data_IF_550654576252
#
_entry.id   IF_550654576252
#
_cell.length_a   1.000
_cell.length_b   1.000
_cell.length_c   1.000
_cell.angle_alpha   90.00
_cell.angle_beta   90.00
_cell.angle_gamma   90.00
#
_symmetry.space_group_name_H-M   'P 1'
#
loop_
_entity.id
_entity.type
_entity.pdbx_description
1 polymer ?
#
# COMPACT_ATOMS: atom_id res chain seq x y z
N UNK A 1 -26.59 10.54 55.34
CA UNK A 1 -26.31 10.08 54.24
C UNK A 1 -25.38 11.01 53.41
N UNK A 2 -24.17 10.26 53.63
CA UNK A 2 -23.43 11.35 52.26
C UNK A 2 -23.92 11.05 51.30
N UNK A 3 -23.54 12.27 50.45
CA UNK A 3 -24.03 12.51 48.74
C UNK A 3 -22.43 11.71 47.87
N UNK A 4 -22.90 10.92 46.97
CA UNK A 4 -22.37 10.35 46.43
C UNK A 4 -21.65 11.39 45.05
N UNK A 5 -20.37 11.28 45.07
CA UNK A 5 -19.67 12.29 43.90
C UNK A 5 -20.02 11.84 42.63
N UNK A 6 -20.44 11.98 42.17
CA UNK A 6 -20.71 11.76 40.21
C UNK A 6 -19.24 11.52 40.07
N UNK A 7 -18.57 10.52 39.92
CA UNK A 7 -17.04 10.78 38.92
C UNK A 7 -17.30 11.22 37.98
N UNK A 8 -16.47 12.44 37.65
CA UNK A 8 -17.05 13.10 37.01
C UNK A 8 -16.05 12.53 35.28
N UNK A 9 -17.13 13.17 34.45
CA UNK A 9 -16.78 11.96 33.14
C UNK A 9 -15.10 12.44 32.70
N UNK A 10 -14.50 11.25 33.03
CA UNK A 10 -13.01 12.05 32.40
C UNK A 10 -12.90 12.00 30.81
N UNK A 11 -12.81 12.97 30.02
CA UNK A 11 -13.02 12.66 28.86
C UNK A 11 -11.55 11.87 28.21
N UNK A 12 -11.56 10.85 27.71
CA UNK A 12 -11.04 9.77 27.28
C UNK A 12 -10.37 10.64 25.56
N UNK A 13 -8.39 10.81 25.57
CA UNK A 13 -8.44 11.33 24.62
C UNK A 13 -7.07 10.27 23.72
N UNK A 14 -7.72 9.61 22.74
CA UNK A 14 -6.82 9.02 22.13
C UNK A 14 -5.77 9.12 21.99
N UNK A 15 -4.45 8.39 21.62
CA UNK A 15 -3.03 8.80 21.33
C UNK A 15 -2.80 7.94 20.19
N UNK A 16 -2.66 7.92 19.31
CA UNK A 16 -2.53 7.83 17.74
C UNK A 16 -0.62 7.26 18.03
N UNK A 17 -0.09 5.51 17.51
CA UNK A 17 1.33 5.36 18.06
C UNK A 17 2.25 6.36 17.52
N UNK A 18 3.23 6.75 18.18
CA UNK A 18 4.41 7.56 17.49
C UNK A 18 5.09 6.50 16.68
N UNK A 19 5.53 7.42 15.30
CA UNK A 19 6.31 6.79 14.37
C UNK A 19 7.83 6.40 15.57
N UNK A 20 8.25 5.51 14.63
CA UNK A 20 9.63 4.86 15.52
C UNK A 20 10.83 5.89 14.23
N UNK A 21 11.36 6.90 15.04
CA UNK A 21 12.18 7.17 14.36
C UNK A 21 13.43 6.42 14.09
N UNK A 22 13.32 6.51 12.03
CA UNK A 22 14.18 5.61 11.31
C UNK A 22 13.94 4.10 11.33
N UNK A 23 12.44 3.79 12.16
CA UNK A 23 12.21 2.50 12.41
C UNK A 23 13.10 1.90 13.04
N UNK A 24 13.86 2.23 14.22
CA UNK A 24 14.72 1.77 15.29
C UNK A 24 13.54 1.66 16.66
N UNK A 25 13.86 0.16 17.01
CA UNK A 25 13.33 -0.48 18.13
C UNK A 25 14.13 -0.62 19.52
N UNK A 26 15.47 -0.48 18.99
CA UNK A 26 16.55 -0.40 20.15
C UNK A 26 16.41 0.75 20.79
N UNK A 27 16.75 1.17 22.33
CA UNK A 27 16.97 2.31 22.98
C UNK A 27 18.15 3.01 22.05
N UNK A 28 18.14 4.07 21.61
CA UNK A 28 19.20 4.69 21.07
C UNK A 28 19.99 4.74 22.53
N UNK A 29 21.48 5.73 22.21
CA UNK A 29 22.28 5.97 23.27
C UNK A 29 21.22 7.35 23.79
N UNK A 30 21.56 7.20 25.09
CA UNK A 30 20.14 8.30 26.19
C UNK A 30 20.35 9.85 25.46
N UNK A 31 19.47 10.41 25.24
CA UNK A 31 19.09 11.69 25.54
C UNK A 31 17.73 12.68 24.82
N UNK A 32 17.55 11.80 23.60
CA UNK A 32 16.53 13.08 22.57
C UNK A 32 15.45 12.13 22.38
N UNK A 33 14.69 11.32 22.87
CA UNK A 33 13.55 10.11 22.41
C UNK A 33 13.06 10.12 23.35
N UNK A 34 11.61 10.65 24.24
CA UNK A 34 10.94 10.23 25.14
C UNK A 34 10.90 8.52 24.70
N UNK A 35 10.47 7.50 25.70
CA UNK A 35 11.00 6.62 26.06
C UNK A 35 9.70 5.80 25.24
N UNK A 36 10.05 5.09 24.10
CA UNK A 36 9.07 4.38 23.33
C UNK A 36 8.56 3.14 24.04
N UNK A 37 6.91 2.86 24.27
CA UNK A 37 6.23 2.19 24.93
C UNK A 37 5.81 0.98 23.87
N UNK A 38 5.50 -0.45 24.93
CA UNK A 38 5.15 -1.39 23.72
C UNK A 38 4.07 -1.40 22.75
N UNK A 39 3.32 -0.55 22.79
CA UNK A 39 1.96 0.66 21.66
C UNK A 39 2.46 1.13 20.57
N UNK A 40 3.50 1.47 20.94
CA UNK A 40 4.38 2.26 19.72
C UNK A 40 4.50 1.16 18.54
N UNK A 41 5.11 0.18 19.08
CA UNK A 41 5.40 -0.89 18.18
C UNK A 41 4.14 -1.28 17.24
N UNK A 42 4.47 -1.55 15.91
CA UNK A 42 3.66 -1.89 14.91
C UNK A 42 4.06 -3.12 14.16
N UNK A 43 3.37 -3.88 14.78
CA UNK A 43 3.50 -5.09 14.10
C UNK A 43 2.53 -5.93 13.53
N UNK A 44 3.02 -6.92 12.57
CA UNK A 44 2.02 -7.85 11.98
C UNK A 44 1.96 -9.02 12.37
N UNK A 45 0.83 -9.60 11.53
CA UNK A 45 0.38 -11.33 11.80
C UNK A 45 1.53 -11.94 10.40
N UNK A 46 1.40 -13.26 10.60
CA UNK A 46 1.77 -14.31 9.62
C UNK A 46 0.97 -13.46 8.46
N UNK A 47 -0.31 -13.52 8.54
CA UNK A 47 -1.49 -13.16 7.64
C UNK A 47 -1.44 -11.62 7.53
N UNK A 48 -0.46 -10.73 7.55
CA UNK A 48 -0.18 -9.56 7.45
C UNK A 48 -1.32 -8.82 8.26
N UNK A 49 -2.14 -8.70 9.06
CA UNK A 49 -3.18 -8.44 10.32
C UNK A 49 -2.55 -7.35 11.30
N UNK A 50 -2.45 -6.19 11.41
CA UNK A 50 -2.21 -5.23 12.23
C UNK A 50 -2.12 -6.07 13.91
N UNK A 51 -1.03 -5.69 14.81
CA UNK A 51 -1.17 -6.42 16.05
C UNK A 51 0.10 -5.63 16.73
N UNK A 52 -0.40 -5.43 18.20
CA UNK A 52 0.25 -4.39 19.21
C UNK A 52 -0.27 -5.16 20.37
N UNK A 53 0.98 -4.18 20.81
CA UNK A 53 0.98 -4.43 22.87
C UNK A 53 0.12 -3.53 23.35
N UNK A 54 -0.60 -3.97 24.15
CA UNK A 54 -1.78 -3.21 24.89
C UNK A 54 -1.50 -3.49 26.62
N UNK A 55 -1.39 -2.33 27.42
CA UNK A 55 -1.04 -2.99 28.75
C UNK A 55 -1.94 -3.70 29.65
N UNK A 56 -3.61 -3.60 29.15
CA UNK A 56 -4.94 -4.25 29.67
C UNK A 56 -4.90 -5.14 28.64
N UNK A 57 -4.62 -5.72 27.57
CA UNK A 57 -5.23 -6.83 26.26
C UNK A 57 -4.30 -7.40 26.12
N UNK A 58 -2.67 -7.05 26.47
CA UNK A 58 -1.56 -7.65 26.03
C UNK A 58 -1.17 -7.80 24.75
N UNK A 59 -1.25 -8.48 23.78
CA UNK A 59 -1.07 -8.61 22.54
C UNK A 59 -2.69 -8.48 22.08
N UNK A 60 -2.70 -7.68 21.07
CA UNK A 60 -4.25 -7.19 20.08
C UNK A 60 -3.49 -7.72 18.81
N UNK A 61 -4.61 -8.00 18.43
CA UNK A 61 -4.55 -8.56 16.58
C UNK A 61 -5.58 -7.96 16.08
N UNK A 62 -5.69 -7.25 15.17
CA UNK A 62 -6.89 -6.42 14.22
C UNK A 62 -7.03 -7.50 13.34
N UNK A 63 -8.52 -8.55 13.14
CA UNK A 63 -8.86 -9.38 12.06
C UNK A 63 -9.57 -8.16 11.03
N UNK A 64 -9.70 -6.96 11.34
CA UNK A 64 -10.77 -6.11 10.57
C UNK A 64 -12.17 -5.20 11.06
N UNK A 65 -13.34 -5.24 10.50
CA UNK A 65 -14.58 -4.38 10.94
C UNK A 65 -15.52 -4.83 9.97
N UNK A 66 -16.90 -5.18 11.07
CA UNK A 66 -17.87 -5.77 10.03
C UNK A 66 -19.10 -4.37 10.36
N UNK A 67 -19.63 -3.91 9.45
CA UNK A 67 -20.67 -2.89 9.46
C UNK A 67 -21.86 -3.64 10.13
N UNK A 68 -22.86 -3.64 11.13
CA UNK A 68 -24.00 -4.31 11.45
C UNK A 68 -24.94 -3.50 10.86
N UNK A 69 -25.79 -4.41 10.39
CA UNK A 69 -27.55 -3.60 9.93
C UNK A 69 -27.80 -2.17 10.57
N UNK A 70 -27.05 -2.11 11.39
CA UNK A 70 -27.82 -1.02 12.54
C UNK A 70 -26.53 0.29 11.87
N UNK A 71 -25.67 0.57 11.26
CA UNK A 71 -24.62 1.36 11.00
C UNK A 71 -23.73 1.28 12.08
N UNK A 72 -23.68 0.64 13.07
CA UNK A 72 -22.67 0.11 14.26
C UNK A 72 -21.62 -0.22 14.38
N UNK A 73 -20.34 0.20 13.86
CA UNK A 73 -18.58 -0.58 13.48
C UNK A 73 -18.81 -1.83 14.87
N UNK A 74 -18.41 -2.76 14.61
CA UNK A 74 -18.24 -3.35 15.01
C UNK A 74 -16.28 -4.26 14.73
N UNK A 75 -15.32 -4.09 15.26
CA UNK A 75 -14.12 -4.53 15.41
C UNK A 75 -13.89 -5.89 16.08
N UNK A 76 -13.49 -6.82 14.77
CA UNK A 76 -13.09 -7.95 15.04
C UNK A 76 -11.44 -7.81 15.70
N UNK A 77 -11.69 -8.03 16.54
CA UNK A 77 -10.48 -8.32 17.18
C UNK A 77 -9.78 -9.72 18.10
N UNK A 78 -8.72 -9.89 18.18
CA UNK A 78 -8.14 -11.15 18.92
C UNK A 78 -6.86 -10.73 19.96
N UNK A 79 -6.87 -11.39 21.46
CA UNK A 79 -6.21 -10.63 22.21
C UNK A 79 -5.74 -11.94 23.29
N UNK A 80 -4.48 -12.17 23.35
CA UNK A 80 -3.76 -12.57 24.74
C UNK A 80 -4.15 -12.55 25.84
N UNK A 81 -5.35 -11.60 26.59
CA UNK A 81 -5.78 -11.26 27.88
C UNK A 81 -5.83 -12.60 28.48
N UNK A 82 -5.42 -12.56 29.23
CA UNK A 82 -5.69 -13.82 30.43
C UNK A 82 -5.41 -15.78 29.88
N UNK A 83 -5.13 -15.43 28.88
CA UNK A 83 -4.73 -17.04 28.21
C UNK A 83 -3.30 -17.85 28.93
N UNK A 84 -2.30 -16.59 29.63
CA UNK A 84 -1.70 -17.39 30.10
C UNK A 84 -2.20 -18.15 31.30
N UNK A 85 -2.99 -17.17 32.21
CA UNK A 85 -3.64 -17.26 33.45
C UNK A 85 -4.41 -18.01 33.44
N UNK A 86 -5.29 -18.27 32.17
CA UNK A 86 -6.78 -19.01 32.29
C UNK A 86 -5.87 -20.79 31.93
N UNK A 87 -5.26 -21.01 31.37
CA UNK A 87 -4.64 -22.14 30.61
C UNK A 87 -5.63 -22.90 29.42
N UNK A 88 -6.27 -21.48 28.71
CA UNK A 88 -7.30 -21.78 27.50
C UNK A 88 -6.92 -21.87 26.75
N UNK A 89 -7.35 -23.00 25.53
CA UNK A 89 -6.78 -22.90 23.83
C UNK A 89 -7.01 -21.98 23.63
N UNK A 90 -6.03 -21.00 23.17
CA UNK A 90 -6.32 -20.15 22.00
C UNK A 90 -5.85 -20.44 20.51
N UNK A 91 -5.88 -20.06 19.79
CA UNK A 91 -5.11 -19.96 18.29
C UNK A 91 -4.09 -19.27 18.62
N UNK A 92 -3.00 -20.09 18.05
CA UNK A 92 -1.43 -20.03 18.04
C UNK A 92 -1.28 -19.01 17.06
N UNK A 93 -0.58 -17.78 17.55
CA UNK A 93 -0.25 -16.88 15.82
C UNK A 93 1.17 -16.41 16.36
N UNK A 94 1.58 -16.51 14.97
CA UNK A 94 2.67 -16.11 15.29
C UNK A 94 2.82 -14.40 14.77
N UNK A 95 3.56 -13.43 15.70
CA UNK A 95 3.18 -11.95 15.49
C UNK A 95 4.82 -12.26 14.84
N UNK A 96 4.98 -10.88 13.78
CA UNK A 96 6.23 -10.43 12.73
C UNK A 96 6.00 -8.62 12.92
N UNK A 97 7.20 -8.17 13.52
CA UNK A 97 7.81 -7.07 13.99
C UNK A 97 9.07 -6.87 12.75
N UNK A 98 8.67 -5.99 11.64
CA UNK A 98 9.81 -5.55 10.93
C UNK A 98 10.77 -4.86 11.49
N UNK A 99 12.20 -5.16 10.91
CA UNK A 99 13.08 -4.15 11.70
C UNK A 99 13.66 -3.74 10.04
N UNK A 100 13.26 -2.49 10.00
CA UNK A 100 13.79 -1.34 9.12
C UNK A 100 14.69 -0.57 9.28
N UNK A 101 15.54 -0.57 10.60
CA UNK A 101 16.29 0.28 10.69
C UNK A 101 18.05 -0.45 10.58
N UNK A 102 18.60 0.30 10.11
CA UNK A 102 19.86 -0.59 9.75
C UNK A 102 20.90 -1.01 10.84
N UNK A 103 20.72 -0.26 12.23
CA UNK A 103 21.08 -0.01 13.64
C UNK A 103 20.78 -1.36 14.26
N UNK A 104 18.90 -1.87 14.05
CA UNK A 104 18.79 -2.48 14.51
C UNK A 104 18.62 -4.26 13.85
N UNK A 105 19.17 -4.35 12.89
CA UNK A 105 19.34 -5.37 11.44
C UNK A 105 21.27 -5.60 11.86
N UNK A 106 22.39 -4.49 12.02
CA UNK A 106 23.28 -5.17 12.45
C UNK A 106 23.43 -5.38 13.88
N UNK A 107 22.70 -4.77 14.43
CA UNK A 107 23.00 -5.49 16.23
C UNK A 107 22.30 -6.61 16.57
N UNK A 108 21.11 -7.24 15.89
CA UNK A 108 20.32 -8.20 16.03
C UNK A 108 21.18 -9.26 14.99
N UNK A 109 21.78 -8.97 13.83
CA UNK A 109 21.56 -9.75 12.56
C UNK A 109 20.64 -10.77 12.00
N UNK A 110 19.27 -9.88 11.84
CA UNK A 110 18.19 -10.47 11.82
C UNK A 110 17.24 -9.04 11.11
N UNK A 111 16.53 -9.48 10.14
CA UNK A 111 15.35 -8.29 9.56
C UNK A 111 13.86 -8.39 10.28
N UNK A 112 13.72 -9.50 10.72
CA UNK A 112 12.75 -9.61 11.38
C UNK A 112 12.47 -10.09 12.46
N UNK A 113 11.73 -9.81 13.64
CA UNK A 113 11.27 -10.49 14.57
C UNK A 113 10.08 -11.14 14.68
N UNK A 114 10.47 -12.58 14.78
CA UNK A 114 9.15 -13.52 15.34
C UNK A 114 8.42 -13.83 16.43
N UNK A 115 7.56 -13.81 16.95
CA UNK A 115 7.09 -14.01 18.36
C UNK A 115 5.61 -15.06 18.25
N UNK A 116 5.85 -16.11 18.88
CA UNK A 116 4.49 -17.16 18.37
C UNK A 116 3.80 -16.78 20.05
N UNK A 117 2.61 -16.47 19.71
CA UNK A 117 1.77 -16.07 21.25
C UNK A 117 0.11 -16.53 20.67
N UNK A 118 -0.06 -17.18 22.25
CA UNK A 118 -1.88 -17.55 22.09
C UNK A 118 -2.52 -16.46 22.22
N UNK A 119 -3.42 -16.18 21.26
CA UNK A 119 -4.93 -15.15 20.79
C UNK A 119 -5.82 -15.68 21.30
N UNK A 120 -7.18 -15.06 21.39
CA UNK A 120 -8.51 -15.57 21.51
C UNK A 120 -9.44 -14.20 21.18
N UNK A 121 -10.29 -14.86 20.08
CA UNK A 121 -11.64 -13.67 20.01
C UNK A 121 -12.01 -13.51 21.44
N UNK A 122 -12.17 -11.75 21.63
CA UNK A 122 -12.06 -10.83 22.47
C UNK A 122 -12.47 -10.05 22.16
N UNK A 123 -13.06 -9.32 22.98
CA UNK A 123 -13.57 -7.51 22.77
C UNK A 123 -12.60 -6.84 23.90
N UNK A 124 -11.85 -5.89 23.33
CA UNK A 124 -10.79 -5.25 23.61
C UNK A 124 -11.00 -3.47 24.40
N UNK A 125 -10.00 -3.11 24.98
CA UNK A 125 -10.11 -1.65 25.90
C UNK A 125 -10.66 -0.93 25.02
N UNK A 126 -10.91 0.58 25.32
CA UNK A 126 -11.21 1.24 24.74
C UNK A 126 -10.23 1.86 23.93
N UNK A 127 -8.86 2.01 24.21
CA UNK A 127 -7.79 2.60 23.12
C UNK A 127 -7.49 2.18 22.48
N UNK A 128 -7.81 0.43 22.49
CA UNK A 128 -7.70 -0.16 21.18
C UNK A 128 -9.10 -0.33 20.52
N UNK A 129 -9.73 0.16 20.68
CA UNK A 129 -10.85 0.15 19.81
C UNK A 129 -10.82 1.69 18.96
N UNK A 130 -10.21 2.49 19.69
CA UNK A 130 -9.93 3.44 18.77
C UNK A 130 -8.89 3.47 18.35
N UNK A 131 -7.84 2.38 18.41
CA UNK A 131 -6.79 1.85 17.28
C UNK A 131 -6.41 1.00 16.78
N UNK A 132 -8.00 0.38 16.32
CA UNK A 132 -8.73 -0.08 15.49
C UNK A 132 -9.10 0.54 14.24
N UNK A 133 -10.45 1.78 15.12
CA UNK A 133 -10.67 2.58 13.81
C UNK A 133 -9.25 3.40 13.53
N UNK A 134 -8.21 3.40 13.74
CA UNK A 134 -7.24 4.35 13.09
C UNK A 134 -6.45 3.34 12.22
N UNK A 135 -6.63 2.13 12.23
CA UNK A 135 -5.53 1.37 11.61
C UNK A 135 -6.32 1.22 10.39
N UNK A 136 -8.03 0.96 10.39
CA UNK A 136 -8.54 1.10 9.13
C UNK A 136 -8.65 2.19 8.36
N UNK A 137 -8.44 3.65 8.94
CA UNK A 137 -8.26 4.87 8.71
C UNK A 137 -7.19 4.86 7.33
N UNK A 138 -5.96 3.92 8.32
CA UNK A 138 -4.41 4.61 7.43
C UNK A 138 -4.54 3.31 6.57
N UNK A 139 -5.09 2.51 6.49
CA UNK A 139 -5.76 1.24 5.92
C UNK A 139 -6.09 1.95 4.80
N UNK A 140 -7.02 2.78 4.24
CA UNK A 140 -7.96 3.28 3.58
C UNK A 140 -7.00 4.34 2.57
N UNK A 141 -6.27 5.10 3.46
CA UNK A 141 -5.72 6.32 2.71
C UNK A 141 -4.17 5.75 2.04
N UNK A 142 -3.85 4.42 2.94
CA UNK A 142 -2.89 4.08 1.90
C UNK A 142 -3.45 3.25 0.57
N UNK A 143 -4.29 2.54 0.43
CA UNK A 143 -4.58 2.57 -0.52
C UNK A 143 -4.77 3.80 -1.58
N UNK A 144 -5.69 4.41 -1.39
CA UNK A 144 -5.82 6.32 -2.19
C UNK A 144 -5.09 6.05 -2.88
N UNK A 145 -3.53 6.50 -2.17
CA UNK A 145 -2.44 6.70 -2.56
C UNK A 145 -1.68 5.75 -3.57
N UNK A 146 -2.02 3.96 -3.62
CA UNK A 146 -1.44 3.58 -4.23
C UNK A 146 -2.37 3.44 -5.45
N UNK A 147 -3.50 3.74 -5.15
CA UNK A 147 -4.24 3.80 -6.55
C UNK A 147 -4.34 5.03 -7.09
N UNK A 148 -3.98 6.31 -7.18
CA UNK A 148 -3.50 7.35 -7.39
C UNK A 148 -2.25 7.05 -8.37
N UNK A 149 -1.22 6.40 -7.62
CA UNK A 149 0.19 6.51 -8.32
C UNK A 149 0.12 5.33 -9.38
N UNK A 150 -1.07 4.56 -9.52
CA UNK A 150 -0.78 3.34 -10.26
C UNK A 150 -1.87 4.04 -11.51
N UNK A 151 -2.47 5.12 -11.14
CA UNK A 151 -4.00 5.61 -12.05
C UNK A 151 -2.74 6.60 -12.86
N UNK A 152 -1.93 7.47 -12.35
CA UNK A 152 -0.97 8.24 -12.90
C UNK A 152 0.35 7.76 -13.88
N UNK A 153 0.86 6.32 -13.76
CA UNK A 153 1.26 5.69 -14.39
C UNK A 153 0.46 4.98 -15.86
N UNK A 154 -0.57 4.64 -15.71
CA UNK A 154 -1.24 4.39 -17.04
C UNK A 154 -2.17 5.55 -17.73
N UNK A 155 -1.94 6.73 -17.45
CA UNK A 155 -2.24 7.92 -18.07
C UNK A 155 -1.57 8.37 -18.49
N UNK A 156 -0.47 8.52 -18.32
CA UNK A 156 1.15 8.77 -18.52
C UNK A 156 1.54 8.00 -19.98
N UNK A 157 0.99 7.07 -19.57
CA UNK A 157 1.74 5.71 -20.74
C UNK A 157 0.53 5.69 -22.02
N UNK A 158 -0.49 6.65 -22.02
CA UNK A 158 -1.83 6.21 -22.75
C UNK A 158 -1.26 7.37 -23.59
N UNK A 159 -1.17 8.80 -23.18
CA UNK A 159 -0.78 10.01 -23.89
C UNK A 159 0.47 10.01 -24.74
N UNK A 160 1.51 9.39 -23.78
CA UNK A 160 2.97 9.60 -24.35
C UNK A 160 2.96 8.63 -25.59
N UNK A 161 2.01 7.48 -25.85
CA UNK A 161 1.91 6.57 -27.06
C UNK A 161 0.79 7.36 -28.15
N UNK A 162 -0.07 8.03 -27.79
CA UNK A 162 -0.86 8.98 -28.65
C UNK A 162 0.01 10.16 -29.17
N UNK A 163 0.49 11.18 -28.49
CA UNK A 163 1.22 11.94 -28.97
C UNK A 163 2.47 11.33 -30.01
N UNK A 164 3.13 10.20 -29.92
CA UNK A 164 4.00 9.99 -31.23
C UNK A 164 3.09 9.20 -32.13
N UNK A 165 1.72 8.91 -32.16
CA UNK A 165 1.37 8.50 -33.68
C UNK A 165 0.44 9.79 -34.99
N UNK A 166 0.37 10.64 -33.53
CA UNK A 166 0.05 11.79 -34.70
C UNK A 166 1.41 12.81 -35.10
N UNK A 167 2.43 12.19 -34.58
CA UNK A 167 3.75 13.23 -34.84
C UNK A 167 4.35 12.71 -36.26
N UNK A 168 3.98 11.26 -36.87
CA UNK A 168 3.95 10.79 -37.94
C UNK A 168 3.68 11.09 -39.61
N UNK A 169 2.34 11.71 -39.43
CA UNK A 169 1.76 12.23 -40.40
C UNK A 169 1.99 13.84 -40.99
N UNK A 170 2.72 14.34 -40.09
CA UNK A 170 2.96 15.57 -40.99
C UNK A 170 4.33 16.35 -41.16
N UNK A 171 5.05 15.95 -41.12
CA UNK A 171 6.83 16.04 -41.83
C UNK A 171 7.10 15.66 -43.15
N UNK A 172 5.95 14.82 -43.96
CA UNK A 172 6.08 14.12 -45.19
C UNK A 172 5.87 14.62 -46.52
N UNK A 173 5.32 16.21 -46.42
CA UNK A 173 5.06 17.08 -47.16
C UNK A 173 6.44 18.22 -47.68
N UNK A 174 7.11 18.49 -46.85
CA UNK A 174 8.60 19.43 -47.40
C UNK A 174 9.37 19.15 -47.37
N UNK A 175 9.71 17.96 -47.35
CA UNK A 175 10.96 17.30 -47.55
C UNK A 175 11.12 16.74 -48.56
N UNK A 176 10.53 15.91 -49.53
CA UNK A 176 10.18 14.78 -50.72
C UNK A 176 10.46 16.60 -52.01
N UNK A 177 10.53 17.50 -52.24
CA UNK A 177 9.94 18.61 -52.99
C UNK A 177 11.67 19.10 -52.87
N UNK A 178 12.19 19.19 -51.83
CA UNK A 178 13.95 19.47 -51.75
C UNK A 178 15.09 18.15 -52.08
N UNK A 179 14.42 16.96 -52.01
CA UNK A 179 15.52 16.19 -51.97
C UNK A 179 15.37 15.72 -53.99
N UNK A 180 14.12 16.67 -54.35
CA UNK A 180 14.22 16.13 -55.57
C UNK A 180 15.39 17.05 -56.85
N UNK A 181 15.74 17.90 -55.98
CA UNK A 181 15.86 19.73 -56.23
C UNK A 181 17.78 19.22 -56.40
N UNK A 182 18.27 18.21 -55.68
CA UNK A 182 19.77 17.94 -54.96
C UNK A 182 20.37 17.30 -56.08
N UNK A 183 19.59 16.12 -56.44
CA UNK A 183 20.28 14.61 -56.92
C UNK A 183 19.91 15.20 -59.38
N UNK A 184 20.85 16.00 -59.66
CA UNK A 184 20.98 16.12 -60.19
C UNK A 184 20.73 14.83 -61.89
N UNK A 185 20.46 14.33 -61.72
CA UNK A 185 20.09 12.89 -62.86
C UNK A 185 19.07 13.80 -64.38
N UNK A 186 20.02 13.38 -64.94
CA UNK A 186 19.70 13.84 -66.30
C UNK A 186 19.21 12.89 -67.03
N UNK A 187 17.73 12.70 -67.14
CA UNK A 187 17.02 11.51 -68.04
C UNK A 187 16.91 12.02 -69.10
N UNK A 188 17.98 11.77 -69.92
CA UNK A 188 17.81 11.63 -71.51
C UNK A 188 16.41 10.90 -71.92
N UNK A 189 16.08 10.56 -72.99
CA UNK A 189 14.69 10.20 -73.79
C UNK A 189 14.85 9.12 -73.72
N UNK A 190 13.98 8.16 -73.38
CA UNK A 190 13.56 6.44 -73.75
C UNK A 190 12.46 6.45 -74.25
N UNK A 191 12.56 6.23 -75.27
CA UNK A 191 11.72 5.94 -76.47
C UNK A 191 10.32 4.64 -75.88
N UNK A 192 9.00 4.90 -76.27
CA UNK A 192 7.50 4.58 -75.99
C UNK A 192 7.86 2.67 -76.38
N UNK A 193 7.68 2.19 -75.16
CA UNK A 193 6.90 0.64 -75.79
C UNK A 193 5.35 0.22 -74.82
N UNK A 194 4.86 -0.34 -75.28
CA UNK A 194 3.26 -0.47 -75.44
C UNK A 194 2.74 -0.88 -74.21
N UNK A 195 1.76 -0.76 -74.17
CA UNK A 195 0.37 -0.90 -73.81
C UNK A 195 -0.57 -2.51 -73.83
N UNK A 196 -0.08 -3.37 -72.66
CA UNK A 196 -0.37 -4.82 -72.56
C UNK A 196 -1.69 -4.76 -71.71
N UNK A 197 -2.98 -5.12 -72.31
CA UNK A 197 -4.32 -4.76 -71.61
C UNK A 197 -4.49 -5.22 -70.47
N UNK A 198 -5.36 -4.92 -69.79
CA UNK A 198 -6.22 -5.49 -68.33
C UNK A 198 -6.23 -6.94 -68.05
N UNK A 199 -6.64 -6.87 -66.64
CA UNK A 199 -6.61 -8.35 -66.27
C UNK A 199 -8.52 -8.85 -66.66
N UNK A 200 -8.92 -7.84 -67.13
CA UNK A 200 -11.01 -8.12 -67.28
C UNK A 200 -11.42 -9.58 -67.89
N UNK A 201 -10.19 -9.79 -68.46
CA UNK A 201 -10.15 -11.28 -69.44
C UNK A 201 -9.96 -12.13 -69.01
N UNK A 202 -9.28 -12.56 -67.87
CA UNK A 202 -9.31 -13.99 -67.46
C UNK A 202 -10.07 -15.02 -66.18
N UNK A 203 -11.33 -14.90 -65.89
CA UNK A 203 -12.07 -15.45 -65.27
C UNK A 203 -13.70 -14.87 -65.50
N UNK A 204 -14.39 -14.97 -66.07
CA UNK A 204 -15.51 -15.59 -67.04
C UNK A 204 -15.16 -16.91 -66.61
N UNK A 205 -15.87 -17.93 -65.93
CA UNK A 205 -15.86 -19.40 -65.21
C UNK A 205 -16.58 -19.58 -64.54
#
# INVERSE_FOLDING_TARGET
>A
MSPKLNPEEKVRIFTPPKPMLNGCILPGPSAQMGAFTGSDVRAKTEKGRPAWWCKFDKLVVFDGAEETEGGELRFKTRSSKGLSVARRRGDTETVIIPMECAHCQEMLNRHEWKYDMQVCKRTVCWDCKERCRWEMDEEKKTKEVQNKEAGDVSEKNKDANRDRADSVLQDDQGREEQLMEKVGIEHGPRIPIEVVGGIEERLGG
#
